data_IF_042669701411
#
_entry.id   IF_042669701411
#
_cell.length_a   1.000
_cell.length_b   1.000
_cell.length_c   1.000
_cell.angle_alpha   90.00
_cell.angle_beta   90.00
_cell.angle_gamma   90.00
#
_symmetry.space_group_name_H-M   'P 1'
#
loop_
_entity.id
_entity.type
_entity.pdbx_description
1 polymer ?
#
# COMPACT_ATOMS: atom_id res chain seq x y z
N UNK A 1 -6.62 18.19 21.13
CA UNK A 1 -5.91 18.35 19.85
C UNK A 1 -7.10 17.21 18.42
N UNK A 2 -7.74 18.25 17.61
CA UNK A 2 -8.21 17.38 16.27
C UNK A 2 -7.06 16.68 15.38
N UNK A 3 -7.36 15.52 15.10
CA UNK A 3 -6.57 14.94 13.92
C UNK A 3 -7.70 13.71 13.07
N UNK A 4 -7.03 14.06 11.83
CA UNK A 4 -7.73 13.07 10.94
C UNK A 4 -7.65 12.15 10.91
N UNK A 5 -9.12 11.16 10.70
CA UNK A 5 -9.48 9.71 11.28
C UNK A 5 -9.41 8.82 10.11
N UNK A 6 -9.18 7.61 10.45
CA UNK A 6 -9.47 6.70 9.22
C UNK A 6 -10.68 6.89 8.71
N UNK A 7 -11.37 7.01 7.74
CA UNK A 7 -12.46 6.78 7.00
C UNK A 7 -12.91 7.74 6.78
N UNK A 8 -12.14 9.11 7.22
CA UNK A 8 -12.41 10.55 7.04
C UNK A 8 -12.28 10.78 4.99
N UNK A 9 -12.54 11.50 4.66
CA UNK A 9 -12.38 12.46 3.08
C UNK A 9 -11.83 13.40 3.76
N UNK A 10 -10.58 14.23 3.24
CA UNK A 10 -10.05 15.72 3.37
C UNK A 10 -10.18 15.84 2.20
N UNK A 11 -10.06 17.18 1.67
CA UNK A 11 -9.87 17.56 0.55
C UNK A 11 -8.41 17.68 0.95
N UNK A 12 -6.92 17.72 -0.16
CA UNK A 12 -5.60 17.50 -0.11
C UNK A 12 -4.84 17.92 -1.13
N UNK A 13 -3.78 18.27 -1.50
CA UNK A 13 -2.89 18.85 -2.58
C UNK A 13 -2.17 17.90 -2.26
N UNK A 14 -2.02 16.95 -3.47
CA UNK A 14 -0.94 15.79 -4.10
C UNK A 14 -0.09 16.54 -4.16
N UNK A 15 1.29 16.81 -4.07
CA UNK A 15 2.38 16.83 -4.64
C UNK A 15 3.28 15.70 -5.31
N UNK A 16 3.59 15.86 -6.58
CA UNK A 16 3.85 14.57 -7.22
C UNK A 16 3.56 14.40 -8.61
N UNK A 17 2.56 15.34 -9.27
CA UNK A 17 2.89 15.38 -10.82
C UNK A 17 3.20 16.66 -11.47
N UNK A 18 4.23 16.85 -11.70
CA UNK A 18 4.36 18.44 -12.22
C UNK A 18 3.15 19.29 -12.80
N UNK A 19 2.98 20.53 -12.63
CA UNK A 19 2.28 20.95 -12.73
C UNK A 19 0.67 20.56 -12.36
N UNK A 20 0.25 19.83 -11.70
CA UNK A 20 -0.95 19.16 -10.54
C UNK A 20 -1.22 19.93 -9.47
N UNK A 21 -1.42 20.95 -9.50
CA UNK A 21 -1.96 22.20 -8.42
C UNK A 21 -3.40 22.01 -8.18
N UNK A 22 -3.98 20.68 -8.44
CA UNK A 22 -5.31 20.57 -8.12
C UNK A 22 -5.27 20.16 -7.03
N UNK A 23 -6.47 20.52 -6.50
CA UNK A 23 -7.10 20.05 -5.46
C UNK A 23 -8.41 19.06 -5.34
N UNK A 24 -7.68 17.66 -4.78
CA UNK A 24 -8.32 16.57 -4.44
C UNK A 24 -8.88 15.92 -3.86
N UNK A 25 -10.33 15.52 -3.37
CA UNK A 25 -10.65 14.50 -2.39
C UNK A 25 -9.92 13.25 -2.22
N UNK A 26 -9.03 13.58 -0.62
CA UNK A 26 -8.46 12.15 -0.27
C UNK A 26 -9.00 10.97 0.82
N UNK A 27 -9.50 10.09 0.61
CA UNK A 27 -9.57 9.08 1.87
C UNK A 27 -8.25 8.94 2.73
N UNK A 28 -8.78 8.99 3.90
CA UNK A 28 -7.71 9.01 4.96
C UNK A 28 -7.53 7.19 5.23
N UNK A 29 -6.38 6.51 5.15
CA UNK A 29 -6.68 4.87 4.83
C UNK A 29 -5.43 4.74 5.95
N UNK A 30 -4.52 5.51 6.61
CA UNK A 30 -3.46 4.96 8.02
C UNK A 30 -4.39 4.84 9.15
N UNK A 31 -3.82 4.32 10.04
CA UNK A 31 -4.33 4.15 11.57
C UNK A 31 -4.20 5.47 12.41
N UNK A 32 -5.56 5.23 12.87
CA UNK A 32 -5.64 6.62 14.30
C UNK A 32 -4.32 6.82 14.93
N UNK A 33 -3.74 5.65 15.32
CA UNK A 33 -3.06 6.17 16.39
C UNK A 33 -1.56 6.71 15.47
N UNK A 34 -1.08 6.30 14.27
CA UNK A 34 -0.27 6.58 13.39
C UNK A 34 -0.34 8.19 12.82
N UNK A 35 -1.90 9.07 12.70
CA UNK A 35 -2.37 9.72 12.04
C UNK A 35 -2.23 10.54 13.45
N UNK A 36 -2.48 10.34 14.73
CA UNK A 36 -2.39 11.14 16.21
C UNK A 36 -0.70 11.36 16.77
N UNK A 37 0.16 10.69 15.69
CA UNK A 37 1.44 10.75 16.48
C UNK A 37 2.52 10.86 15.74
N UNK A 38 2.30 10.96 13.76
CA UNK A 38 3.33 11.13 12.67
C UNK A 38 3.09 12.20 12.51
N UNK A 39 3.81 13.15 11.64
CA UNK A 39 3.61 14.24 10.96
C UNK A 39 2.96 13.93 9.22
N UNK A 40 3.17 13.18 8.67
CA UNK A 40 2.55 12.60 7.95
C UNK A 40 0.95 11.56 7.88
N UNK A 41 0.28 11.50 7.01
CA UNK A 41 -0.92 10.62 6.82
C UNK A 41 -1.16 9.18 5.61
N UNK A 42 -1.33 8.55 5.65
CA UNK A 42 -1.96 7.62 4.58
C UNK A 42 -2.67 7.95 4.00
N UNK A 43 -2.73 8.16 2.41
CA UNK A 43 -4.25 8.85 1.75
C UNK A 43 -4.33 8.04 0.82
N UNK A 44 -5.61 7.99 -0.04
CA UNK A 44 -5.81 7.57 -1.42
C UNK A 44 -6.56 8.69 -1.58
N UNK A 45 -6.16 8.71 -3.22
CA UNK A 45 -6.94 9.85 -4.00
C UNK A 45 -8.02 9.62 -4.47
N UNK A 46 -9.09 10.13 -4.57
CA UNK A 46 -10.53 10.12 -5.26
C UNK A 46 -11.09 10.63 -6.16
N UNK A 47 -11.69 9.68 -7.14
CA UNK A 47 -11.77 10.04 -8.66
C UNK A 47 -13.42 10.11 -9.06
N UNK A 48 -14.15 11.29 -10.10
CA UNK A 48 -15.52 11.09 -9.97
C UNK A 48 -15.74 10.14 -11.47
N UNK A 49 -14.28 10.21 -12.29
CA UNK A 49 -14.25 9.40 -13.33
C UNK A 49 -14.17 7.71 -13.23
N UNK A 50 -15.55 7.13 -13.09
CA UNK A 50 -15.77 5.70 -12.87
C UNK A 50 -14.62 4.85 -14.02
N UNK A 51 -13.44 4.68 -14.05
CA UNK A 51 -12.99 3.60 -14.81
C UNK A 51 -12.93 2.20 -14.04
N UNK A 52 -13.26 1.09 -14.60
CA UNK A 52 -12.86 -0.07 -13.83
C UNK A 52 -11.44 -0.44 -13.65
N UNK A 53 -10.75 -1.15 -12.67
CA UNK A 53 -9.41 -1.55 -12.14
C UNK A 53 -10.10 -2.46 -11.24
N UNK A 54 -8.86 -3.78 -11.35
CA UNK A 54 -8.75 -4.40 -9.86
C UNK A 54 -8.70 -3.72 -8.59
N UNK A 55 -7.90 -2.70 -8.45
CA UNK A 55 -7.30 -1.81 -7.58
C UNK A 55 -8.20 -0.91 -7.16
N UNK A 56 -9.46 -0.61 -7.72
CA UNK A 56 -10.23 0.71 -7.62
C UNK A 56 -11.34 -0.07 -6.78
N UNK A 57 -11.93 1.49 -5.59
CA UNK A 57 -12.83 0.75 -4.78
C UNK A 57 -13.89 1.59 -5.33
N UNK A 58 -15.25 1.13 -5.64
CA UNK A 58 -16.41 1.89 -5.71
C UNK A 58 -16.92 2.39 -4.65
N UNK A 59 -17.07 3.75 -4.51
CA UNK A 59 -17.77 4.63 -3.69
C UNK A 59 -19.16 5.05 -3.85
N UNK A 60 -20.26 4.74 -3.39
CA UNK A 60 -21.60 5.15 -4.22
C UNK A 60 -21.66 7.01 -3.40
N UNK A 61 -22.36 7.58 -3.86
CA UNK A 61 -23.16 8.72 -3.60
C UNK A 61 -23.22 9.15 -1.75
N UNK A 62 -23.25 9.98 -0.93
CA UNK A 62 -23.66 9.69 -0.02
C UNK A 62 -22.70 9.13 1.11
N UNK A 63 -21.84 8.23 0.53
CA UNK A 63 -20.21 7.94 1.65
C UNK A 63 -19.54 8.03 1.68
N UNK A 64 -19.91 9.11 3.53
CA UNK A 64 -18.45 9.26 3.51
C UNK A 64 -18.72 11.02 3.05
N UNK A 65 -19.83 11.27 3.16
CA UNK A 65 -20.01 12.91 2.48
C UNK A 65 -19.58 13.21 0.88
N UNK A 66 -19.30 12.25 0.57
CA UNK A 66 -19.19 12.49 -0.93
C UNK A 66 -20.83 12.80 -1.71
N UNK A 67 -20.70 13.81 -2.47
CA UNK A 67 -21.61 13.71 -3.50
C UNK A 67 -22.02 13.65 -4.31
N UNK A 68 -21.16 12.95 -5.27
CA UNK A 68 -21.26 12.08 -6.10
C UNK A 68 -20.61 10.57 -6.12
N UNK A 69 -20.79 9.85 -7.23
CA UNK A 69 -20.18 8.94 -6.94
C UNK A 69 -19.10 8.71 -7.51
N UNK A 70 -18.13 7.98 -6.69
CA UNK A 70 -16.40 8.27 -6.91
C UNK A 70 -15.60 6.77 -6.89
N UNK A 71 -14.50 7.13 -7.61
CA UNK A 71 -13.66 5.53 -7.13
C UNK A 71 -12.68 6.11 -6.47
N UNK A 72 -12.12 5.36 -5.11
CA UNK A 72 -11.23 5.39 -4.48
C UNK A 72 -9.94 4.84 -5.29
N UNK A 73 -8.32 5.40 -5.88
CA UNK A 73 -7.53 4.96 -6.57
C UNK A 73 -6.23 4.15 -5.49
N UNK A 74 -6.66 3.13 -5.60
CA UNK A 74 -5.78 2.28 -3.95
C UNK A 74 -4.17 2.06 -4.74
N UNK A 75 -4.21 1.92 -5.76
CA UNK A 75 -2.60 1.90 -6.80
C UNK A 75 -2.33 3.64 -6.72
N UNK A 76 -3.08 4.44 -6.06
CA UNK A 76 -2.72 5.92 -6.21
C UNK A 76 -1.91 6.28 -4.63
N UNK A 77 -1.89 5.38 -3.44
CA UNK A 77 -1.79 5.74 -2.36
C UNK A 77 -0.16 6.35 -2.12
N UNK A 78 -0.42 7.55 -1.40
CA UNK A 78 0.57 8.02 -1.19
C UNK A 78 0.67 8.73 0.44
N UNK A 79 1.64 9.03 0.75
CA UNK A 79 2.05 9.40 1.96
C UNK A 79 1.84 11.10 1.98
N UNK A 80 1.38 11.75 2.44
CA UNK A 80 0.92 13.21 2.95
C UNK A 80 1.26 13.74 3.91
N UNK A 81 2.33 15.19 3.97
CA UNK A 81 2.34 15.71 5.14
C UNK A 81 0.96 16.10 5.26
N UNK A 82 0.63 16.09 7.00
CA UNK A 82 -0.64 16.92 7.56
C UNK A 82 -0.71 18.52 7.07
N UNK A 83 0.60 19.01 6.68
CA UNK A 83 0.37 20.52 5.89
C UNK A 83 -0.39 20.85 4.58
N UNK A 84 -0.44 19.47 3.91
CA UNK A 84 -1.02 19.58 2.60
C UNK A 84 -2.11 19.35 2.58
N UNK A 85 -3.12 18.86 3.77
CA UNK A 85 -4.18 18.80 3.91
C UNK A 85 -5.25 20.33 4.14
N UNK A 86 -6.41 20.23 3.58
CA UNK A 86 -7.16 21.56 3.66
C UNK A 86 -7.83 21.78 5.20
N UNK A 87 -8.21 22.67 5.17
CA UNK A 87 -9.42 22.95 6.39
C UNK A 87 -10.44 22.56 6.79
N UNK A 88 -10.92 22.45 5.25
CA UNK A 88 -12.20 21.64 4.66
C UNK A 88 -11.99 20.01 4.51
N UNK A 89 -13.25 19.52 5.70
CA UNK A 89 -13.28 18.24 5.60
C UNK A 89 -14.53 17.83 5.40
N UNK A 90 -15.16 16.65 4.72
CA UNK A 90 -16.24 15.86 4.85
C UNK A 90 -16.41 15.27 6.28
N UNK A 91 -17.45 15.82 7.00
CA UNK A 91 -17.61 15.37 8.79
C UNK A 91 -18.05 14.06 8.31
N UNK A 92 -18.79 13.45 7.55
CA UNK A 92 -19.43 12.12 7.44
C UNK A 92 -18.19 10.89 7.31
N UNK A 93 -18.01 9.72 7.85
CA UNK A 93 -17.23 8.62 7.85
C UNK A 93 -17.83 7.57 6.61
N UNK A 94 -16.84 7.40 6.37
CA UNK A 94 -16.96 6.05 5.23
C UNK A 94 -17.06 5.07 6.15
N UNK A 95 -18.51 4.11 6.33
CA UNK A 95 -18.58 3.20 6.57
C UNK A 95 -17.75 1.88 7.30
N UNK A 96 -17.80 1.48 8.02
CA UNK A 96 -16.74 0.33 8.12
C UNK A 96 -16.54 -0.91 7.58
N UNK A 97 -17.66 -1.25 7.02
CA UNK A 97 -17.66 -1.94 5.77
C UNK A 97 -16.71 -2.01 4.36
N UNK A 98 -17.11 -0.54 4.42
CA UNK A 98 -16.15 0.04 3.13
C UNK A 98 -14.77 0.10 2.92
N UNK A 99 -14.64 0.33 4.14
CA UNK A 99 -12.85 1.20 5.07
C UNK A 99 -12.22 -0.49 4.86
N UNK A 100 -12.98 -1.78 5.56
CA UNK A 100 -12.37 -2.79 5.21
C UNK A 100 -11.55 -3.51 3.90
N UNK A 101 -12.92 -3.24 2.87
CA UNK A 101 -12.88 -3.63 1.33
C UNK A 101 -11.52 -2.47 0.85
N UNK A 102 -11.40 -1.43 1.14
CA UNK A 102 -10.06 -0.58 1.00
C UNK A 102 -9.40 -0.85 1.45
N UNK A 103 -8.83 -1.34 2.79
CA UNK A 103 -8.06 -2.39 3.56
C UNK A 103 -7.23 -3.34 2.21
N UNK A 104 -8.23 -4.31 2.14
CA UNK A 104 -8.13 -5.24 1.29
C UNK A 104 -7.45 -5.15 0.24
N UNK A 105 -8.09 -4.14 -0.69
CA UNK A 105 -7.21 -4.20 -2.23
C UNK A 105 -5.76 -3.03 -2.48
N UNK A 106 -5.54 -1.89 -1.03
CA UNK A 106 -4.71 -1.65 -1.01
C UNK A 106 -3.30 -2.63 -0.24
N UNK A 107 -3.78 -3.55 0.01
CA UNK A 107 -2.59 -4.47 0.64
C UNK A 107 -2.80 -5.46 -0.49
N UNK A 108 -3.98 -5.84 -1.11
CA UNK A 108 -3.43 -6.42 -2.45
C UNK A 108 -2.22 -5.52 -3.97
N UNK A 109 -2.35 -4.66 -3.94
CA UNK A 109 -1.32 -3.97 -4.44
C UNK A 109 -0.22 -4.42 -3.31
N UNK A 110 0.40 -4.41 -2.77
CA UNK A 110 1.39 -4.25 -1.45
C UNK A 110 1.64 -5.82 -1.66
N UNK A 111 0.90 -6.74 -1.89
CA UNK A 111 1.17 -7.94 -1.69
C UNK A 111 2.13 -8.42 -2.88
N UNK A 112 1.90 -7.88 -4.26
CA UNK A 112 2.67 -7.62 -4.88
C UNK A 112 4.07 -7.19 -5.17
N UNK A 113 4.00 -6.37 -3.84
CA UNK A 113 5.96 -5.86 -3.71
C UNK A 113 6.59 -7.19 -2.32
N UNK A 114 5.63 -7.75 -2.09
CA UNK A 114 6.43 -8.89 -0.92
C UNK A 114 7.45 -10.00 -1.51
N UNK A 115 8.59 -9.47 -1.55
CA UNK A 115 9.77 -11.04 -2.30
C UNK A 115 9.28 -12.32 -1.57
N UNK A 116 8.92 -12.68 -3.10
CA UNK A 116 8.45 -14.21 -3.09
C UNK A 116 9.10 -14.88 -1.79
N UNK A 117 8.94 -15.46 -1.17
CA UNK A 117 9.70 -16.38 -0.20
C UNK A 117 10.63 -16.98 -0.65
N UNK A 118 11.85 -16.06 -0.73
CA UNK A 118 13.61 -17.55 -0.93
C UNK A 118 13.37 -18.35 -0.49
N UNK A 119 13.23 -19.11 -0.63
CA UNK A 119 13.27 -20.43 -0.20
C UNK A 119 15.07 -20.84 -0.33
N UNK A 120 15.69 -20.62 0.73
CA UNK A 120 16.93 -21.74 0.44
C UNK A 120 16.77 -22.58 0.43
N UNK A 121 16.77 -23.14 -0.76
CA UNK A 121 17.08 -24.44 -0.99
C UNK A 121 18.53 -24.51 -0.23
N UNK A 122 18.34 -25.44 0.98
CA UNK A 122 19.61 -26.03 1.22
C UNK A 122 20.12 -27.27 0.05
N UNK A 123 21.57 -26.50 0.64
CA UNK A 123 22.79 -27.33 -0.45
C UNK A 123 22.29 -28.69 0.04
N UNK A 124 22.16 -30.05 -1.20
CA UNK A 124 22.35 -31.30 -0.66
C UNK A 124 24.08 -31.36 -0.12
N UNK A 125 23.70 -31.98 1.14
CA UNK A 125 24.74 -32.58 1.99
C UNK A 125 25.63 -33.19 1.17
N UNK A 126 26.98 -32.62 1.15
CA UNK A 126 28.31 -32.88 0.84
C UNK A 126 28.43 -34.53 1.50
N UNK A 127 28.23 -35.41 0.61
CA UNK A 127 28.62 -36.84 0.36
C UNK A 127 29.79 -37.04 0.51
N UNK A 128 30.68 -37.36 1.63
CA UNK A 128 32.44 -37.84 1.69
C UNK A 128 32.42 -39.00 0.61
N UNK A 129 32.91 -38.72 -0.16
CA UNK A 129 33.28 -39.30 -1.48
C UNK A 129 34.92 -39.96 -0.67
N UNK A 130 34.64 -41.39 -0.30
CA UNK A 130 35.56 -42.28 0.17
C UNK A 130 37.00 -42.36 -0.87
N UNK A 131 38.43 -41.49 0.34
CA UNK A 131 39.78 -41.53 -0.67
C UNK A 131 40.00 -43.13 -1.29
N UNK A 132 40.09 -43.25 -2.67
CA UNK A 132 41.02 -44.37 -3.06
C UNK A 132 42.18 -44.17 -2.43
N UNK A 133 42.76 -45.55 -2.07
CA UNK A 133 43.78 -45.85 -1.58
C UNK A 133 44.71 -46.17 -3.02
N UNK A 134 46.05 -45.25 -3.40
CA UNK A 134 46.43 -45.62 -4.67
C UNK A 134 48.06 -46.21 -4.08
N UNK A 135 47.78 -47.59 -4.26
CA UNK A 135 49.29 -48.62 -4.14
C UNK A 135 49.88 -48.03 -5.25
N UNK A 136 50.99 -47.84 -4.70
CA UNK A 136 52.12 -47.48 -5.91
C UNK A 136 52.94 -48.93 -6.05
N UNK A 137 53.01 -49.59 -7.25
CA UNK A 137 53.86 -50.70 -7.41
C UNK A 137 54.93 -49.85 -8.64
N UNK A 138 56.44 -50.04 -7.93
CA UNK A 138 57.51 -49.77 -8.27
C UNK A 138 58.10 -50.59 -9.61
N UNK A 139 58.38 -50.20 -10.60
CA UNK A 139 58.97 -51.22 -11.55
C UNK A 139 60.56 -50.18 -12.08
N UNK A 140 61.33 -51.16 -11.59
CA UNK A 140 62.52 -51.14 -11.54
C UNK A 140 62.92 -51.11 -13.36
N UNK A 141 63.45 -50.21 -13.91
CA UNK A 141 64.30 -50.38 -14.96
C UNK A 141 65.65 -49.33 -14.94
#
# INVERSE_FOLDING_TARGET
MQFPKRGEIHWAKIPGQPGDTKERPVLVVSTDSRNQFANDILVVPLSTTLRPSPTHVYLPAGSGGISLPSVAKCELIAALDKIFLLADHWTDKLHPHKCAKLKRRSCERLAWLRPKPFTIQRAPRLVRVAKPTFSFDFQKS
#
